data_IF_683296219608
#
_entry.id   IF_683296219608
#
_cell.length_a   1.000
_cell.length_b   1.000
_cell.length_c   1.000
_cell.angle_alpha   90.00
_cell.angle_beta   90.00
_cell.angle_gamma   90.00
#
_symmetry.space_group_name_H-M   'P 1'
#
loop_
_entity.id
_entity.type
_entity.pdbx_description
1 polymer ?
#
# COMPACT_ATOMS: atom_id res chain seq x y z
N UNK A 1 7.49 -0.62 32.19
CA UNK A 1 7.39 -0.03 30.70
C UNK A 1 7.26 1.26 31.00
N UNK A 2 8.27 2.20 30.35
CA UNK A 2 8.47 3.37 30.54
C UNK A 2 7.52 3.88 29.50
N UNK A 3 6.33 4.84 30.08
CA UNK A 3 5.64 5.78 29.03
C UNK A 3 5.72 6.97 29.51
N UNK A 4 6.14 7.54 27.78
CA UNK A 4 6.37 9.02 27.87
C UNK A 4 5.05 9.50 26.86
N UNK A 5 4.47 10.87 27.72
CA UNK A 5 3.37 11.93 27.02
C UNK A 5 4.63 12.85 25.96
N UNK A 6 4.39 13.03 24.38
CA UNK A 6 5.24 13.75 23.22
C UNK A 6 3.76 14.11 23.00
N UNK A 7 4.84 15.63 22.45
CA UNK A 7 3.24 16.84 21.94
C UNK A 7 4.00 16.39 20.47
N UNK A 8 2.70 15.71 19.60
CA UNK A 8 2.67 16.02 18.09
C UNK A 8 1.89 16.46 16.96
N UNK A 9 2.40 17.88 16.47
CA UNK A 9 1.38 18.08 15.67
C UNK A 9 0.46 19.25 16.98
N UNK A 10 0.87 19.16 18.08
CA UNK A 10 0.01 20.17 19.41
C UNK A 10 -1.04 19.00 20.03
N UNK A 11 -0.68 17.68 19.51
CA UNK A 11 -1.88 16.57 20.50
C UNK A 11 -0.64 16.19 21.07
N UNK A 12 -1.08 15.82 22.81
CA UNK A 12 -0.36 15.26 23.24
C UNK A 12 -0.51 13.37 23.42
N UNK A 13 0.54 12.38 22.95
CA UNK A 13 0.36 11.07 22.85
C UNK A 13 0.99 10.77 23.77
N UNK A 14 0.50 9.57 24.16
CA UNK A 14 1.43 8.61 25.23
C UNK A 14 1.91 7.33 24.26
N UNK A 15 3.52 7.48 24.56
CA UNK A 15 3.84 6.30 23.46
C UNK A 15 4.71 5.22 24.42
N UNK A 16 4.86 4.30 24.80
CA UNK A 16 5.18 3.07 25.42
C UNK A 16 6.18 1.97 24.55
N UNK A 17 7.13 1.62 25.18
CA UNK A 17 7.60 0.21 24.64
C UNK A 17 8.58 0.94 23.38
N UNK A 18 9.57 2.02 23.20
CA UNK A 18 10.38 2.16 21.80
C UNK A 18 11.20 1.35 21.81
N UNK A 19 11.79 1.18 23.32
CA UNK A 19 13.27 -0.12 22.83
C UNK A 19 12.47 -1.52 22.49
N UNK A 20 10.79 -1.48 22.42
CA UNK A 20 10.68 -2.80 21.93
C UNK A 20 10.83 -3.41 20.45
N UNK A 21 12.10 -4.47 20.14
CA UNK A 21 12.34 -4.78 18.94
C UNK A 21 11.02 -5.52 17.94
N UNK A 22 10.52 -4.41 17.10
CA UNK A 22 9.53 -5.72 16.34
C UNK A 22 10.29 -6.08 14.90
N UNK A 23 10.89 -5.77 14.60
CA UNK A 23 12.21 -7.36 13.61
C UNK A 23 13.17 -7.35 14.19
N UNK A 24 13.04 -8.64 14.79
CA UNK A 24 14.56 -9.32 15.38
C UNK A 24 15.59 -9.74 14.33
N UNK A 25 15.01 -9.98 13.04
CA UNK A 25 16.25 -9.77 12.11
C UNK A 25 17.23 -8.93 12.16
N UNK A 26 16.98 -7.55 12.28
CA UNK A 26 17.36 -6.21 11.84
C UNK A 26 17.78 -5.30 13.21
N UNK A 27 17.08 -5.99 14.23
CA UNK A 27 17.26 -5.21 15.87
C UNK A 27 16.22 -4.31 15.61
N UNK A 28 15.56 -3.66 14.65
CA UNK A 28 14.47 -2.79 14.39
C UNK A 28 13.95 -2.04 15.41
N UNK A 29 13.54 -1.58 16.46
CA UNK A 29 13.03 -0.98 17.50
C UNK A 29 11.32 -0.31 17.09
N UNK A 30 10.35 -0.75 17.99
CA UNK A 30 9.16 0.77 18.04
C UNK A 30 9.80 1.82 17.25
N UNK A 31 10.68 2.91 18.16
CA UNK A 31 11.20 3.64 18.86
C UNK A 31 11.38 3.97 16.70
N UNK A 32 12.66 3.48 16.47
CA UNK A 32 12.94 3.56 14.67
C UNK A 32 11.84 3.53 13.61
N UNK A 33 10.74 2.34 14.41
CA UNK A 33 9.38 2.32 13.16
C UNK A 33 8.96 3.54 13.35
N UNK A 34 8.63 4.46 14.60
CA UNK A 34 7.88 5.35 14.62
C UNK A 34 8.91 6.92 14.38
N UNK A 35 9.80 6.82 13.95
CA UNK A 35 10.94 7.84 13.51
C UNK A 35 10.79 7.65 11.87
N UNK A 36 11.20 6.86 11.74
CA UNK A 36 10.57 6.46 9.77
C UNK A 36 9.30 7.18 9.30
N UNK A 37 8.08 6.66 10.42
CA UNK A 37 6.69 7.23 9.66
C UNK A 37 6.74 8.90 9.92
N UNK A 38 7.66 9.76 11.54
CA UNK A 38 8.01 11.10 10.97
C UNK A 38 8.60 11.62 10.21
N UNK A 39 9.27 11.24 10.06
CA UNK A 39 10.78 11.60 9.28
C UNK A 39 10.18 11.35 7.34
N UNK A 40 9.15 10.47 7.30
CA UNK A 40 8.72 10.23 5.81
C UNK A 40 6.98 11.10 5.71
N UNK A 41 6.52 11.89 6.73
CA UNK A 41 5.35 12.19 7.25
C UNK A 41 5.36 12.96 5.92
N UNK A 42 6.12 13.90 5.25
CA UNK A 42 5.62 14.83 4.18
C UNK A 42 5.13 13.94 2.81
N UNK A 43 5.57 13.07 2.87
CA UNK A 43 5.89 12.11 1.59
C UNK A 43 4.44 11.05 1.89
N UNK A 44 4.34 9.99 3.14
CA UNK A 44 3.05 9.63 3.06
C UNK A 44 1.84 9.75 3.41
N UNK A 45 1.69 11.45 4.22
CA UNK A 45 0.71 11.88 4.46
C UNK A 45 -0.42 12.29 3.23
N UNK A 46 -0.22 12.29 1.57
CA UNK A 46 -0.80 12.92 0.53
C UNK A 46 -1.53 11.82 0.16
N UNK A 47 -0.64 10.59 0.52
CA UNK A 47 -1.27 9.15 -0.01
C UNK A 47 -2.10 8.73 0.69
N UNK A 48 -2.50 9.13 1.81
CA UNK A 48 -3.34 8.52 2.96
C UNK A 48 -4.79 9.71 2.64
N UNK A 49 -4.37 10.89 2.43
CA UNK A 49 -5.23 11.99 2.56
C UNK A 49 -6.83 11.51 1.58
N UNK A 50 -8.10 11.31 3.10
CA UNK A 50 -8.97 11.56 2.68
C UNK A 50 -9.28 9.93 2.37
N UNK A 51 -8.54 9.66 2.34
CA UNK A 51 -8.87 7.75 2.28
C UNK A 51 -8.74 7.01 3.22
N UNK A 52 -10.16 5.43 3.47
CA UNK A 52 -10.23 5.27 4.51
C UNK A 52 -9.18 4.21 4.63
N UNK A 53 -8.27 4.18 6.23
CA UNK A 53 -7.25 3.40 6.28
C UNK A 53 -7.46 1.82 6.73
N UNK A 54 -7.50 0.82 6.20
CA UNK A 54 -7.73 -0.20 7.13
C UNK A 54 -5.87 -0.64 7.31
N UNK A 55 -5.27 -1.03 8.40
CA UNK A 55 -4.10 -1.60 9.47
C UNK A 55 -3.80 -3.07 9.33
N UNK A 56 -2.49 -3.21 9.08
CA UNK A 56 -2.14 -4.46 9.89
C UNK A 56 -1.30 -4.23 10.90
N UNK A 57 -1.65 -5.01 11.83
CA UNK A 57 -0.82 -4.50 13.32
C UNK A 57 0.03 -5.54 13.53
N UNK A 58 1.12 -5.11 14.30
CA UNK A 58 1.99 -6.35 14.88
C UNK A 58 2.66 -5.77 16.44
N UNK A 59 1.75 -5.81 17.14
CA UNK A 59 1.84 -5.14 18.33
C UNK A 59 3.18 -5.42 19.24
N UNK A 60 3.31 -6.87 18.80
CA UNK A 60 4.38 -8.04 19.40
C UNK A 60 5.83 -8.21 18.34
N UNK A 61 5.69 -7.36 17.45
CA UNK A 61 6.66 -8.09 16.69
C UNK A 61 6.54 -8.63 15.03
N UNK A 62 6.62 -9.01 13.98
CA UNK A 62 6.19 -9.46 12.78
C UNK A 62 6.77 -10.67 13.37
N UNK A 63 7.48 -11.63 13.90
CA UNK A 63 7.23 -12.72 14.10
C UNK A 63 6.32 -13.78 15.10
N UNK A 64 5.52 -12.46 15.45
CA UNK A 64 4.29 -13.08 16.20
C UNK A 64 3.00 -12.72 15.11
N UNK A 65 1.45 -13.00 15.69
CA UNK A 65 0.70 -12.97 15.22
C UNK A 65 0.35 -11.50 15.13
N UNK A 66 0.13 -11.22 13.60
CA UNK A 66 -0.58 -9.75 12.96
C UNK A 66 -2.07 -10.28 13.09
N UNK A 67 -2.83 -9.10 13.34
CA UNK A 67 -4.38 -8.89 13.03
C UNK A 67 -4.49 -7.80 11.73
N UNK A 68 -5.81 -8.17 10.95
CA UNK A 68 -6.12 -6.47 10.04
C UNK A 68 -7.34 -6.26 10.57
N UNK A 69 -7.43 -4.81 10.79
CA UNK A 69 -7.90 -4.09 11.31
C UNK A 69 -8.35 -2.77 10.54
N UNK A 70 -10.19 -2.96 10.16
CA UNK A 70 -10.69 -2.23 9.11
C UNK A 70 -11.42 -0.96 10.52
N UNK A 71 -12.43 -1.33 11.20
CA UNK A 71 -12.73 -0.95 12.31
C UNK A 71 -12.48 -0.15 13.23
N UNK A 72 -11.79 1.09 13.86
CA UNK A 72 -11.81 1.86 14.84
C UNK A 72 -12.00 0.66 16.15
N UNK A 73 -11.48 0.68 16.95
CA UNK A 73 -11.70 0.56 18.42
C UNK A 73 -12.24 1.76 18.90
N UNK A 74 -13.33 0.99 19.98
CA UNK A 74 -14.13 1.97 20.68
C UNK A 74 -13.49 3.09 21.63
N UNK A 75 -12.38 2.76 21.83
CA UNK A 75 -11.49 3.28 22.75
C UNK A 75 -10.64 4.60 21.98
N UNK A 76 -10.67 4.25 20.61
CA UNK A 76 -9.96 5.57 19.87
C UNK A 76 -10.40 6.77 20.14
N UNK A 77 -9.20 7.82 20.18
CA UNK A 77 -9.70 9.48 20.66
C UNK A 77 -10.87 10.14 20.01
N UNK A 78 -11.45 10.74 20.16
CA UNK A 78 -12.13 11.57 19.67
C UNK A 78 -11.65 12.38 18.62
N UNK A 79 -10.30 13.16 19.11
CA UNK A 79 -9.98 13.82 17.79
C UNK A 79 -9.33 13.04 16.66
N UNK A 80 -9.53 11.79 16.39
CA UNK A 80 -8.67 11.01 15.47
C UNK A 80 -9.88 11.18 14.31
N UNK A 81 -9.87 11.83 13.83
CA UNK A 81 -10.75 11.98 11.94
C UNK A 81 -11.13 10.21 12.04
N UNK A 82 -12.31 9.82 11.43
CA UNK A 82 -13.03 8.71 10.90
C UNK A 82 -13.93 8.99 10.14
N UNK A 83 -14.65 8.02 9.02
CA UNK A 83 -15.64 7.99 8.37
C UNK A 83 -16.02 6.69 8.22
N UNK A 84 -18.03 6.45 8.45
CA UNK A 84 -18.08 5.52 8.51
C UNK A 84 -19.09 5.26 7.13
N UNK A 85 -18.09 3.87 6.37
CA UNK A 85 -18.51 3.72 4.93
C UNK A 85 -19.64 2.70 4.92
N UNK A 86 -20.48 2.24 3.91
CA UNK A 86 -20.95 0.52 3.81
C UNK A 86 -20.06 0.09 3.33
N UNK A 87 -19.97 -1.39 4.05
CA UNK A 87 -19.47 -2.63 3.38
C UNK A 87 -20.33 -3.63 3.21
N UNK A 88 -21.23 -3.63 2.15
CA UNK A 88 -22.08 -4.71 1.87
C UNK A 88 -21.21 -5.81 1.33
N UNK A 89 -21.89 -6.91 2.09
CA UNK A 89 -21.15 -8.35 1.84
C UNK A 89 -20.22 -8.57 2.98
N UNK A 90 -19.78 -7.92 3.99
CA UNK A 90 -18.93 -8.02 5.11
C UNK A 90 -19.60 -9.39 5.94
N UNK A 91 -18.19 -10.58 5.99
CA UNK A 91 -18.30 -11.47 6.69
C UNK A 91 -19.08 -11.52 8.22
N UNK A 92 -18.97 -10.37 8.92
CA UNK A 92 -19.48 -10.60 10.05
C UNK A 92 -20.47 -9.64 10.04
N UNK A 93 -21.32 -9.76 8.98
CA UNK A 93 -22.90 -9.13 8.47
C UNK A 93 -23.34 -7.63 9.18
N UNK A 94 -22.07 -6.81 9.30
CA UNK A 94 -22.22 -5.16 9.61
C UNK A 94 -22.58 -4.94 8.29
N UNK A 95 -22.79 -3.71 8.31
CA UNK A 95 -23.82 -2.69 6.95
C UNK A 95 -22.60 -1.86 7.33
N UNK A 96 -21.90 -1.54 7.75
CA UNK A 96 -20.96 -0.49 8.44
C UNK A 96 -20.01 -0.73 8.84
N UNK A 97 -18.33 0.07 8.28
CA UNK A 97 -17.58 -0.04 9.15
C UNK A 97 -16.99 1.62 9.61
N UNK A 98 -16.27 1.94 10.64
CA UNK A 98 -15.75 3.29 10.64
C UNK A 98 -14.87 2.90 10.79
N UNK A 99 -13.70 3.88 9.99
CA UNK A 99 -12.31 3.71 9.67
C UNK A 99 -11.55 5.01 10.07
N UNK A 100 -10.17 4.99 10.73
CA UNK A 100 -9.80 6.28 10.65
C UNK A 100 -9.69 6.63 9.08
N UNK A 101 -9.13 7.92 9.47
CA UNK A 101 -8.28 9.20 8.40
C UNK A 101 -7.36 9.54 8.65
N UNK A 102 -6.53 9.54 8.42
CA UNK A 102 -4.93 10.21 8.47
C UNK A 102 -4.74 11.10 7.91
N UNK A 103 -5.07 12.50 8.57
CA UNK A 103 -5.10 14.06 8.20
C UNK A 103 -3.79 14.61 8.47
N UNK A 104 -2.88 14.43 9.77
CA UNK A 104 -2.40 14.56 10.05
C UNK A 104 -1.14 14.04 10.71
N UNK A 105 0.16 14.40 11.12
CA UNK A 105 1.02 13.63 11.71
C UNK A 105 0.87 13.25 13.23
N UNK A 106 -0.14 13.96 14.15
CA UNK A 106 -0.75 13.00 15.13
C UNK A 106 -1.23 11.57 15.11
N UNK A 107 -2.05 11.88 14.12
CA UNK A 107 -3.38 10.69 13.57
C UNK A 107 -2.30 9.72 13.07
N UNK A 108 -1.40 9.69 12.42
CA UNK A 108 -0.51 9.44 11.86
C UNK A 108 0.76 8.54 12.62
N UNK A 109 1.45 9.09 13.69
CA UNK A 109 2.28 8.67 14.75
C UNK A 109 1.27 7.42 15.53
N UNK A 110 -0.38 7.77 16.29
CA UNK A 110 -1.07 7.53 17.10
C UNK A 110 -1.05 6.01 16.70
N UNK A 111 -1.87 5.53 14.85
CA UNK A 111 -1.95 4.38 14.35
C UNK A 111 -0.75 3.48 14.42
N UNK A 112 0.61 4.02 14.05
CA UNK A 112 1.85 3.84 14.23
C UNK A 112 2.64 3.17 15.67
N UNK A 113 2.01 3.91 16.70
CA UNK A 113 2.30 3.73 18.07
C UNK A 113 1.47 2.34 18.46
N UNK A 114 0.35 2.11 17.30
CA UNK A 114 -0.29 0.72 18.10
C UNK A 114 -0.09 -0.39 17.29
N UNK A 115 1.14 -0.59 16.62
CA UNK A 115 1.96 -1.06 15.58
C UNK A 115 1.66 -1.27 14.68
N UNK A 116 0.86 -0.53 13.71
CA UNK A 116 -0.09 -0.72 12.94
C UNK A 116 1.53 -0.37 11.72
N UNK A 117 2.17 -1.43 11.03
CA UNK A 117 3.41 -1.36 10.32
C UNK A 117 2.37 -1.42 8.83
N UNK A 118 2.15 -2.13 8.70
CA UNK A 118 0.82 -1.79 7.09
C UNK A 118 -0.03 -1.07 7.10
N UNK A 119 0.26 0.14 6.28
CA UNK A 119 -1.72 1.00 5.89
C UNK A 119 -1.82 0.54 4.29
N UNK A 120 -3.13 0.03 4.33
CA UNK A 120 -3.73 0.14 3.02
C UNK A 120 -4.78 0.50 2.98
N UNK A 121 -5.04 1.32 1.90
CA UNK A 121 -5.82 2.35 1.11
C UNK A 121 -6.84 2.37 0.17
N UNK A 122 -7.77 2.36 -0.12
CA UNK A 122 -8.32 2.00 -1.17
C UNK A 122 -8.03 3.28 -2.52
N UNK A 123 -8.38 2.81 -3.89
CA UNK A 123 -7.93 3.77 -4.83
C UNK A 123 -9.42 5.06 -4.86
N UNK A 124 -10.14 5.40 -3.95
CA UNK A 124 -10.61 6.55 -3.79
C UNK A 124 -10.69 7.59 -2.69
N UNK A 125 -11.31 8.28 -2.60
CA UNK A 125 -11.69 9.42 -1.43
C UNK A 125 -12.67 9.45 -1.05
N UNK A 126 -12.88 9.60 0.17
CA UNK A 126 -14.16 10.40 0.79
C UNK A 126 -14.14 11.77 0.35
N UNK A 127 -15.44 12.18 0.34
CA UNK A 127 -15.64 13.88 0.32
C UNK A 127 -15.52 14.20 2.20
N UNK A 128 -15.93 15.84 2.08
CA UNK A 128 -16.20 16.29 3.36
C UNK A 128 -17.41 15.84 4.12
N UNK A 129 -18.46 15.05 3.56
CA UNK A 129 -19.68 14.66 3.95
C UNK A 129 -18.98 13.30 4.43
N UNK A 130 -18.25 12.68 4.03
CA UNK A 130 -17.53 11.32 4.29
C UNK A 130 -18.28 10.19 3.14
N UNK A 131 -18.82 10.60 2.30
CA UNK A 131 -19.15 9.68 0.75
C UNK A 131 -18.25 9.28 0.07
N UNK A 132 -17.65 7.95 -0.24
CA UNK A 132 -16.84 7.61 -0.90
C UNK A 132 -16.94 8.29 -2.48
N UNK A 133 -16.11 8.67 -3.02
CA UNK A 133 -15.98 9.05 -4.63
C UNK A 133 -15.61 8.34 -5.64
N UNK A 134 -15.68 8.49 -6.81
CA UNK A 134 -15.07 7.33 -7.62
C UNK A 134 -13.79 7.41 -7.58
N UNK A 135 -12.75 6.56 -8.24
CA UNK A 135 -11.30 6.49 -7.75
C UNK A 135 -10.53 7.43 -8.90
N UNK A 136 -9.48 8.25 -7.67
CA UNK A 136 -8.87 9.44 -8.36
C UNK A 136 -7.86 8.58 -8.92
N UNK A 137 -6.81 7.31 -8.75
CA UNK A 137 -6.28 6.50 -8.98
C UNK A 137 -6.43 4.94 -9.60
N UNK A 138 -5.85 4.25 -10.75
CA UNK A 138 -5.67 3.25 -10.87
C UNK A 138 -4.37 2.54 -10.43
N UNK A 139 -4.64 1.18 -9.87
CA UNK A 139 -3.11 0.47 -9.83
C UNK A 139 -3.00 -0.44 -10.89
N UNK A 140 -1.75 -0.95 -11.06
CA UNK A 140 -1.42 -2.13 -11.75
C UNK A 140 -0.64 -2.95 -10.90
N UNK A 141 -0.86 -4.09 -10.41
CA UNK A 141 -0.25 -4.64 -9.38
C UNK A 141 0.21 -5.64 -10.12
N UNK A 142 1.90 -5.88 -10.23
CA UNK A 142 2.49 -6.73 -10.59
C UNK A 142 3.36 -7.93 -9.73
N UNK A 143 2.85 -8.91 -9.46
CA UNK A 143 2.83 -10.19 -8.84
C UNK A 143 4.03 -10.70 -9.55
N UNK A 144 5.48 -11.22 -8.70
CA UNK A 144 5.67 -12.01 -9.62
C UNK A 144 5.74 -13.27 -9.14
N UNK A 145 5.35 -14.42 -10.40
CA UNK A 145 4.88 -16.06 -9.89
C UNK A 145 6.69 -16.60 -9.39
N UNK A 146 6.63 -17.86 -8.97
CA UNK A 146 8.07 -18.52 -8.78
C UNK A 146 8.56 -18.76 -9.81
N UNK A 147 9.73 -17.86 -9.50
CA UNK A 147 10.85 -18.12 -10.60
C UNK A 147 11.52 -17.35 -11.51
N UNK A 148 9.95 -15.96 -11.19
CA UNK A 148 9.65 -14.76 -11.69
C UNK A 148 10.40 -13.74 -10.20
N UNK A 149 10.82 -12.40 -10.82
CA UNK A 149 11.05 -11.15 -9.96
C UNK A 149 10.97 -10.04 -10.00
N UNK A 150 11.95 -8.96 -9.55
CA UNK A 150 11.70 -7.35 -9.85
C UNK A 150 12.56 -7.26 -11.01
N UNK A 151 12.97 -7.78 -11.45
CA UNK A 151 13.41 -7.99 -12.97
C UNK A 151 12.69 -7.76 -14.37
N UNK A 152 12.09 -9.02 -13.78
CA UNK A 152 10.13 -9.20 -14.78
C UNK A 152 9.39 -8.44 -14.46
N UNK A 153 9.16 -7.95 -13.09
CA UNK A 153 8.22 -7.02 -13.35
C UNK A 153 9.00 -5.41 -13.86
N UNK A 154 9.84 -5.61 -13.77
CA UNK A 154 10.31 -4.05 -14.28
C UNK A 154 10.10 -3.98 -15.95
N UNK A 155 10.39 -5.19 -16.51
CA UNK A 155 10.37 -5.05 -18.04
C UNK A 155 8.76 -5.05 -18.18
N UNK A 156 7.77 -5.43 -17.25
CA UNK A 156 6.38 -5.71 -17.83
C UNK A 156 6.07 -4.07 -16.98
N UNK A 157 6.54 -3.77 -16.01
CA UNK A 157 6.37 -2.26 -15.76
C UNK A 157 6.42 -1.23 -17.40
N UNK A 158 7.28 -1.09 -17.62
CA UNK A 158 7.83 -0.07 -18.75
C UNK A 158 6.59 -1.30 -20.24
N UNK A 159 6.33 -1.58 -19.97
CA UNK A 159 5.05 -2.48 -20.86
C UNK A 159 3.64 -1.34 -20.53
N UNK A 160 3.47 -1.44 -19.68
CA UNK A 160 2.25 -0.78 -19.09
C UNK A 160 2.07 0.71 -18.98
N UNK A 161 3.76 1.00 -18.65
CA UNK A 161 4.06 2.38 -18.61
C UNK A 161 3.14 2.94 -20.17
N UNK A 162 3.98 2.18 -21.40
CA UNK A 162 3.91 2.76 -22.42
C UNK A 162 2.39 2.83 -22.88
N UNK A 163 1.56 1.72 -22.58
CA UNK A 163 0.14 1.71 -22.99
C UNK A 163 -0.45 2.78 -22.51
N UNK A 164 -0.62 2.87 -21.11
CA UNK A 164 -0.89 4.14 -19.80
C UNK A 164 -0.62 5.31 -20.92
N UNK A 165 0.61 5.85 -21.23
CA UNK A 165 1.19 7.11 -21.84
C UNK A 165 0.35 6.86 -23.09
N UNK A 166 0.06 5.88 -23.78
CA UNK A 166 -0.01 6.31 -25.04
C UNK A 166 -2.07 6.59 -24.78
N UNK A 167 -2.74 6.45 -24.05
CA UNK A 167 -3.99 7.08 -23.42
C UNK A 167 -3.89 8.27 -22.38
N UNK A 168 -2.51 8.91 -22.48
CA UNK A 168 -2.54 10.35 -21.65
C UNK A 168 -2.08 9.77 -20.47
N UNK A 169 -2.15 8.39 -19.82
CA UNK A 169 -1.93 8.66 -18.16
C UNK A 169 -0.13 8.36 -17.93
N UNK A 170 0.15 8.93 -16.57
CA UNK A 170 1.07 8.94 -16.32
C UNK A 170 1.43 8.01 -15.08
N UNK A 171 2.22 7.24 -15.06
CA UNK A 171 2.26 6.24 -14.02
C UNK A 171 3.26 6.35 -13.13
N UNK A 172 3.50 6.44 -11.47
CA UNK A 172 4.25 6.48 -10.65
C UNK A 172 4.79 5.03 -10.80
N UNK A 173 5.88 4.59 -10.30
CA UNK A 173 6.51 2.88 -9.92
C UNK A 173 6.96 3.18 -8.45
N UNK A 174 5.96 1.84 -7.67
CA UNK A 174 6.47 1.84 -6.35
C UNK A 174 6.71 -0.01 -6.17
N UNK A 175 7.98 -0.04 -5.66
CA UNK A 175 8.24 -1.56 -5.59
C UNK A 175 7.60 -1.97 -3.87
N UNK A 176 6.64 -2.49 -3.93
CA UNK A 176 5.99 -3.06 -2.68
C UNK A 176 6.07 -3.32 -1.68
N UNK A 177 7.41 -3.39 -1.32
CA UNK A 177 8.62 -3.79 -0.31
C UNK A 177 7.84 -5.65 0.30
N UNK A 178 7.43 -6.24 -0.76
CA UNK A 178 7.54 -7.54 -0.50
C UNK A 178 7.95 -8.33 -2.10
N UNK A 179 7.27 -8.41 -2.53
CA UNK A 179 8.02 -9.37 -3.56
C UNK A 179 7.77 -8.60 -4.98
N UNK A 180 6.73 -8.22 -5.21
CA UNK A 180 6.41 -7.23 -6.62
C UNK A 180 6.62 -6.05 -6.55
N UNK A 181 5.72 -5.24 -7.35
CA UNK A 181 5.50 -3.70 -7.84
C UNK A 181 4.59 -3.09 -8.40
N UNK A 182 3.92 -2.31 -7.80
CA UNK A 182 2.89 -1.75 -8.23
C UNK A 182 3.04 0.00 -9.34
N UNK A 183 2.43 -0.07 -10.16
CA UNK A 183 1.63 1.43 -10.58
C UNK A 183 1.02 2.16 -10.79
N UNK A 184 1.25 3.00 -10.28
CA UNK A 184 -0.43 4.29 -9.77
C UNK A 184 -0.47 5.25 -10.93
N UNK A 185 -1.12 5.32 -11.79
CA UNK A 185 -1.67 6.16 -12.70
C UNK A 185 -3.05 7.59 -11.63
N UNK A 186 -2.88 8.48 -12.02
CA UNK A 186 -3.65 9.18 -11.80
C UNK A 186 -5.14 9.68 -12.81
N UNK A 187 -6.05 9.79 -12.24
CA UNK A 187 -7.45 9.37 -12.70
C UNK A 187 -7.87 10.94 -12.57
N UNK A 188 -9.10 11.44 -13.40
CA UNK A 188 -9.93 12.67 -13.00
C UNK A 188 -11.13 12.19 -11.85
N UNK A 189 -11.44 11.09 -11.68
CA UNK A 189 -12.35 10.91 -10.10
C UNK A 189 -13.59 10.90 -10.91
N UNK A 190 -13.82 10.39 -12.77
CA UNK A 190 -15.21 10.65 -13.30
C UNK A 190 -15.89 9.42 -13.07
N UNK A 191 -14.90 7.68 -13.37
CA UNK A 191 -15.73 6.74 -13.25
C UNK A 191 -15.36 6.00 -12.35
N UNK A 192 -16.59 4.74 -12.12
CA UNK A 192 -16.28 3.86 -11.19
C UNK A 192 -15.55 3.18 -11.28
N UNK A 193 -15.23 2.70 -9.74
CA UNK A 193 -14.59 1.36 -9.36
C UNK A 193 -14.70 0.12 -10.48
N UNK A 194 -15.74 0.32 -10.92
CA UNK A 194 -15.97 -1.51 -11.92
C UNK A 194 -15.67 -1.02 -13.02
N UNK A 195 -15.76 0.56 -13.54
CA UNK A 195 -15.01 0.79 -15.28
C UNK A 195 -13.70 1.27 -14.95
N UNK A 196 -12.82 1.52 -14.15
CA UNK A 196 -11.52 0.97 -13.80
C UNK A 196 -11.23 -0.19 -13.71
N UNK A 197 -11.38 -0.94 -13.02
CA UNK A 197 -11.60 -2.63 -13.02
C UNK A 197 -11.74 -3.09 -14.64
N UNK A 198 -12.59 -2.82 -15.25
CA UNK A 198 -12.16 -3.56 -16.13
C UNK A 198 -11.30 -2.94 -17.57
N UNK A 199 -11.15 -1.54 -16.87
CA UNK A 199 -9.78 -1.33 -17.82
C UNK A 199 -9.03 -2.46 -17.67
N UNK A 200 -8.35 -1.88 -16.15
CA UNK A 200 -7.23 -2.53 -15.96
C UNK A 200 -7.33 -4.09 -16.30
N UNK A 201 -8.25 -4.71 -16.24
CA UNK A 201 -8.44 -6.45 -16.51
C UNK A 201 -7.65 -6.34 -18.25
N UNK A 202 -8.89 -5.55 -18.94
CA UNK A 202 -8.37 -5.59 -20.67
C UNK A 202 -7.24 -5.25 -20.71
N UNK A 203 -6.55 -4.46 -20.11
CA UNK A 203 -4.64 -3.97 -20.40
C UNK A 203 -4.24 -5.44 -19.90
N UNK A 204 -4.58 -5.92 -18.31
CA UNK A 204 -3.62 -7.15 -18.34
C UNK A 204 -3.89 -8.57 -19.66
N UNK A 205 -5.37 -8.48 -19.56
CA UNK A 205 -5.75 -9.44 -21.03
C UNK A 205 -4.91 -9.54 -21.96
N UNK A 206 -4.69 -8.14 -22.51
CA UNK A 206 -4.29 -7.66 -23.60
C UNK A 206 -2.82 -7.81 -23.65
N UNK A 207 -1.63 -7.53 -22.37
CA UNK A 207 -0.58 -7.43 -22.07
C UNK A 207 -0.29 -9.28 -22.33
N UNK A 208 -1.59 -10.34 -21.74
CA UNK A 208 -0.79 -11.34 -21.61
C UNK A 208 -0.99 -12.10 -23.22
N UNK A 209 -1.94 -11.37 -24.13
CA UNK A 209 -2.01 -11.94 -25.17
C UNK A 209 -0.38 -12.02 -26.12
N UNK A 210 -0.18 -10.59 -26.19
CA UNK A 210 1.08 -9.70 -26.75
C UNK A 210 2.89 -10.35 -26.23
N UNK A 211 2.40 -10.64 -24.87
CA UNK A 211 3.31 -11.10 -23.99
C UNK A 211 3.45 -12.51 -23.51
N UNK A 212 3.15 -13.63 -23.87
CA UNK A 212 2.42 -14.94 -22.84
C UNK A 212 3.07 -15.77 -22.20
N UNK A 213 4.59 -15.20 -22.08
CA UNK A 213 5.73 -15.91 -21.34
C UNK A 213 5.81 -15.36 -20.63
N UNK A 214 5.61 -13.89 -20.40
CA UNK A 214 6.16 -12.86 -19.38
C UNK A 214 5.21 -12.70 -18.68
N UNK A 215 3.64 -12.54 -18.77
CA UNK A 215 2.67 -11.80 -18.36
C UNK A 215 1.48 -13.09 -18.53
N UNK A 216 0.62 -13.10 -16.73
CA UNK A 216 -0.23 -13.83 -17.18
C UNK A 216 -1.11 -12.79 -16.21
N UNK A 217 -3.03 -12.52 -16.41
CA UNK A 217 -4.16 -12.23 -15.71
C UNK A 217 -4.77 -12.68 -15.37
N UNK A 218 -4.66 -14.49 -15.20
CA UNK A 218 -5.50 -15.52 -14.50
C UNK A 218 -5.05 -15.81 -13.07
N UNK A 219 -6.08 -15.28 -12.17
CA UNK A 219 -5.91 -15.67 -11.01
C UNK A 219 -4.88 -17.21 -10.13
N UNK A 220 -5.52 -18.27 -11.65
CA UNK A 220 -4.86 -19.58 -10.98
C UNK A 220 -3.17 -19.45 -11.19
N UNK A 221 -2.79 -20.02 -9.50
CA UNK A 221 -1.24 -19.83 -9.59
C UNK A 221 -0.30 -20.84 -10.15
N UNK A 222 -0.99 -22.00 -10.81
CA UNK A 222 -0.32 -22.57 -11.34
C UNK A 222 0.44 -22.14 -12.94
N UNK A 223 -0.67 -21.37 -13.20
CA UNK A 223 -0.20 -20.46 -14.55
C UNK A 223 0.98 -19.32 -14.14
N UNK A 224 1.44 -19.46 -12.76
CA UNK A 224 2.33 -17.99 -12.96
C UNK A 224 4.39 -18.37 -12.79
N UNK A 225 4.50 -20.03 -12.85
CA UNK A 225 5.97 -19.98 -12.77
C UNK A 225 6.59 -19.27 -14.10
N UNK A 226 7.89 -18.50 -13.53
CA UNK A 226 8.28 -17.79 -14.43
C UNK A 226 7.68 -16.68 -15.24
N UNK A 227 6.22 -15.75 -14.75
CA UNK A 227 5.73 -15.04 -15.22
C UNK A 227 5.31 -14.18 -14.35
N UNK A 228 4.75 -12.58 -14.32
CA UNK A 228 4.31 -11.47 -13.70
C UNK A 228 2.96 -11.80 -13.95
N UNK A 229 2.40 -11.74 -12.56
CA UNK A 229 0.77 -11.85 -12.79
C UNK A 229 0.33 -10.08 -12.85
N UNK A 230 -0.52 -10.07 -13.30
CA UNK A 230 -0.98 -8.37 -13.32
C UNK A 230 -2.26 -8.36 -12.46
N UNK A 231 -2.43 -8.81 -11.46
CA UNK A 231 -3.16 -8.28 -10.26
C UNK A 231 -4.34 -7.36 -10.73
N UNK A 232 -5.04 -7.45 -12.15
CA UNK A 232 -6.28 -5.91 -12.45
C UNK A 232 -7.42 -6.29 -11.05
N UNK A 233 -7.52 -7.07 -10.16
CA UNK A 233 -8.77 -7.14 -9.42
C UNK A 233 -8.11 -6.19 -8.13
N UNK A 234 -7.13 -5.75 -7.69
CA UNK A 234 -6.74 -4.38 -6.63
C UNK A 234 -7.84 -3.21 -7.15
N UNK A 235 -8.13 -2.91 -8.24
CA UNK A 235 -9.15 -1.81 -8.48
C UNK A 235 -10.66 -1.60 -8.19
N UNK A 236 -10.84 -3.03 -7.66
CA UNK A 236 -12.14 -3.29 -7.22
C UNK A 236 -11.95 -2.44 -5.79
N UNK A 237 -13.42 -1.37 -5.78
CA UNK A 237 -14.21 -0.54 -4.65
C UNK A 237 -14.11 -0.84 -2.99
N UNK A 238 -13.92 -2.81 -2.73
CA UNK A 238 -13.60 -2.98 -1.77
C UNK A 238 -11.82 -3.31 -1.10
N UNK A 239 -11.72 -3.32 -2.24
CA UNK A 239 -10.15 -3.27 -1.84
C UNK A 239 -9.04 -2.72 -1.25
N UNK A 240 -8.24 -2.67 -1.06
CA UNK A 240 -7.47 -1.66 -0.15
C UNK A 240 -5.64 -2.60 -0.73
N UNK A 241 -4.90 -1.52 -1.20
CA UNK A 241 -3.16 -1.96 -1.97
C UNK A 241 -2.58 -1.37 -0.66
N UNK A 242 -1.30 -1.79 -0.40
CA UNK A 242 -0.29 -0.67 0.29
C UNK A 242 -0.26 0.43 0.06
N UNK A 243 -0.39 1.52 0.98
CA UNK A 243 0.31 3.03 0.80
C UNK A 243 1.83 3.43 0.40
N UNK A 244 1.92 4.18 -0.34
CA UNK A 244 3.15 4.33 -0.38
C UNK A 244 3.67 4.62 0.22
N UNK A 245 5.22 4.87 0.87
CA UNK A 245 5.73 4.60 2.04
C UNK A 245 5.47 4.14 3.01
N UNK A 246 4.36 3.65 3.21
CA UNK A 246 4.10 2.15 4.14
C UNK A 246 4.89 1.08 4.57
N UNK A 247 5.87 0.96 5.69
CA UNK A 247 6.02 -0.66 5.63
C UNK A 247 5.33 -1.28 5.58
N UNK A 248 6.26 -2.86 5.77
CA UNK A 248 5.76 -4.08 5.66
C UNK A 248 5.91 -5.05 6.39
N UNK A 249 4.92 -5.62 7.12
CA UNK A 249 5.15 -6.63 7.68
C UNK A 249 5.60 -7.75 7.68
N UNK A 250 7.23 -7.48 7.14
CA UNK A 250 8.17 -8.96 6.98
C UNK A 250 9.11 -8.85 7.34
N UNK A 251 10.10 -9.99 7.41
CA UNK A 251 11.37 -10.59 8.12
C UNK A 251 12.14 -8.88 8.21
N UNK A 252 12.14 -8.54 7.27
CA UNK A 252 12.97 -7.14 7.29
C UNK A 252 12.01 -6.25 7.33
N UNK A 253 12.39 -4.84 7.82
CA UNK A 253 11.24 -3.48 7.82
C UNK A 253 11.74 -2.56 6.22
N UNK A 254 10.95 -3.59 5.44
CA UNK A 254 10.98 -3.15 3.93
C UNK A 254 9.64 -2.22 3.51
N UNK A 255 9.92 -1.38 2.39
CA UNK A 255 8.58 -0.34 2.32
C UNK A 255 8.32 -0.13 0.57
N UNK A 256 7.20 -0.24 1.29
CA UNK A 256 6.00 0.18 -0.75
C UNK A 256 6.69 1.52 -0.53
N UNK A 257 7.61 1.59 -1.57
CA UNK A 257 8.87 2.52 -1.90
C UNK A 257 8.36 3.24 -3.60
N UNK A 258 8.38 4.35 -3.60
CA UNK A 258 8.10 5.11 -5.18
C UNK A 258 9.62 5.13 -5.73
N UNK A 259 9.52 4.54 -7.10
CA UNK A 259 11.23 4.05 -7.39
C UNK A 259 11.06 5.09 -8.87
N UNK A 260 12.34 5.57 -9.03
CA UNK A 260 12.52 6.45 -10.54
C UNK A 260 12.40 5.62 -11.73
N UNK A 261 11.99 6.34 -12.90
CA UNK A 261 11.72 5.46 -14.21
C UNK A 261 13.29 4.64 -15.02
N UNK A 262 14.05 5.62 -14.46
CA UNK A 262 15.51 5.20 -15.09
C UNK A 262 15.77 4.16 -14.43
N UNK A 263 15.83 4.03 -12.96
CA UNK A 263 15.94 2.78 -12.34
C UNK A 263 15.06 1.59 -12.90
N UNK A 264 13.85 1.75 -13.13
CA UNK A 264 13.07 0.75 -13.68
C UNK A 264 13.59 0.33 -14.77
N UNK A 265 14.24 1.18 -15.45
CA UNK A 265 14.97 0.98 -16.72
C UNK A 265 15.91 0.20 -17.38
N UNK A 266 17.02 0.50 -16.35
CA UNK A 266 18.17 -0.02 -16.08
C UNK A 266 17.64 -1.31 -15.44
N UNK A 267 17.10 -1.66 -14.56
CA UNK A 267 16.43 -3.12 -14.31
C UNK A 267 15.95 -4.04 -14.99
N UNK A 268 15.41 -3.51 -16.19
CA UNK A 268 14.86 -4.18 -16.95
C UNK A 268 15.60 -4.57 -18.32
N UNK A 269 16.49 -3.70 -18.39
CA UNK A 269 17.78 -4.53 -19.40
C UNK A 269 19.12 -4.70 -18.76
N UNK A 270 18.90 -5.26 -17.35
CA UNK A 270 19.66 -5.88 -16.58
C UNK A 270 20.96 -5.47 -16.02
N UNK A 271 21.45 -3.81 -16.41
CA UNK A 271 22.33 -3.03 -15.72
C UNK A 271 22.00 -2.61 -14.25
N UNK A 272 20.84 -2.61 -14.00
CA UNK A 272 21.06 -2.62 -12.40
C UNK A 272 19.85 -3.66 -11.64
N UNK A 273 20.30 -4.15 -10.58
CA UNK A 273 19.46 -5.16 -9.43
C UNK A 273 18.20 -4.50 -8.82
N UNK A 274 16.97 -4.47 -9.04
CA UNK A 274 16.05 -3.63 -8.77
C UNK A 274 15.85 -4.35 -7.36
N UNK A 275 16.06 -3.87 -5.79
CA UNK A 275 15.76 -4.16 -5.23
C UNK A 275 14.91 -3.93 -3.88
N UNK A 276 13.86 -4.56 -3.38
CA UNK A 276 12.67 -4.23 -2.00
C UNK A 276 14.09 -3.36 -1.13
N UNK A 277 13.69 -1.91 -0.82
CA UNK A 277 14.20 -1.36 -0.09
C UNK A 277 13.90 -1.72 1.93
N UNK A 278 14.65 -1.29 2.49
CA UNK A 278 14.57 -0.96 3.95
C UNK A 278 14.40 0.34 4.84
N UNK A 279 13.82 0.44 5.78
CA UNK A 279 13.82 1.89 6.24
C UNK A 279 15.08 2.79 6.65
N UNK A 280 16.25 1.88 6.26
CA UNK A 280 17.70 2.56 6.74
C UNK A 280 18.08 2.84 5.11
N UNK A 281 17.33 2.42 4.89
CA UNK A 281 18.16 2.53 2.71
C UNK A 281 17.51 3.59 1.90
N UNK A 282 16.81 4.64 2.99
CA UNK A 282 15.60 5.60 2.21
C UNK A 282 15.50 7.00 3.13
#
# INVERSE_FOLDING_TARGET
MTSQAVNVAGRTLKVSNLDKVLYPATGTTKGEVLTYYVTHAEQILPELQGRPVTRIRWPEGVEKASFFEKNLPSGAPDWLPRVTVPTPGSSRGRDTLTFPLVTDLAALVYLVNLGSLELHVPQWRVDDEGVPRPPDRMVVDLDPGPGAGLAECARVALLVRGRLEAVGLTARAVTSGSKGMQLYAALEGTRSSDEVSAVAKSLAEHLESEHPDLVTSKMTKALRPGKVFLDWSQNNGAKTTICPWSMRGRTRPQVALPRGWDEVESAAEGELELVQRTIDEV
#
